data_IF_416232973144
#
_entry.id   IF_416232973144
#
_cell.length_a   1.000
_cell.length_b   1.000
_cell.length_c   1.000
_cell.angle_alpha   90.00
_cell.angle_beta   90.00
_cell.angle_gamma   90.00
#
_symmetry.space_group_name_H-M   'P 1'
#
loop_
_entity.id
_entity.type
_entity.pdbx_description
1 polymer ?
#
# COMPACT_ATOMS: atom_id res chain seq x y z
N UNK A 1 6.81 6.37 45.35
CA UNK A 1 7.99 6.40 43.46
C UNK A 1 7.30 5.82 42.44
N UNK A 2 6.53 5.96 42.09
CA UNK A 2 5.57 5.08 40.59
C UNK A 2 6.40 5.69 39.41
N UNK A 3 7.24 5.26 38.95
CA UNK A 3 7.46 5.27 37.28
C UNK A 3 6.27 5.21 36.59
N UNK A 4 5.93 6.13 36.13
CA UNK A 4 4.97 6.09 35.15
C UNK A 4 5.34 5.87 33.62
N UNK A 5 4.95 4.71 32.92
CA UNK A 5 5.22 4.61 31.87
C UNK A 5 4.97 5.52 30.70
N UNK A 6 5.97 6.21 30.20
CA UNK A 6 5.80 7.31 29.04
C UNK A 6 5.62 6.77 27.71
N UNK A 7 5.68 5.20 27.39
CA UNK A 7 5.80 4.68 26.12
C UNK A 7 4.45 4.22 25.15
N UNK A 8 3.54 4.87 25.53
CA UNK A 8 2.22 4.68 25.47
C UNK A 8 1.24 5.57 24.47
N UNK A 9 2.16 6.84 24.09
CA UNK A 9 1.44 8.43 24.13
C UNK A 9 2.44 8.67 22.71
N UNK A 10 3.46 8.32 22.53
CA UNK A 10 4.59 8.97 21.13
C UNK A 10 4.44 8.06 20.16
N UNK A 11 4.12 6.76 19.68
CA UNK A 11 3.70 5.78 18.36
C UNK A 11 2.83 6.35 17.68
N UNK A 12 1.87 6.98 17.86
CA UNK A 12 0.68 8.16 17.12
C UNK A 12 1.50 9.65 16.27
N UNK A 13 1.75 10.32 17.21
CA UNK A 13 3.08 11.31 17.37
C UNK A 13 4.10 11.24 16.22
N UNK A 14 4.46 9.76 16.24
CA UNK A 14 6.00 9.80 15.62
C UNK A 14 5.73 9.38 14.27
N UNK A 15 3.98 7.97 14.00
CA UNK A 15 3.77 7.88 12.66
C UNK A 15 3.12 8.97 12.14
N UNK A 16 2.36 10.30 12.48
CA UNK A 16 1.91 11.41 12.09
C UNK A 16 3.16 12.22 11.37
N UNK A 17 4.48 12.04 12.17
CA UNK A 17 5.82 12.90 11.39
C UNK A 17 6.38 12.29 10.49
N UNK A 18 6.21 10.77 10.07
CA UNK A 18 6.96 9.95 9.87
C UNK A 18 5.81 10.18 7.94
N UNK A 19 4.44 10.63 7.94
CA UNK A 19 3.84 10.17 7.15
C UNK A 19 3.78 11.67 6.40
N UNK A 20 3.81 12.58 7.52
CA UNK A 20 4.16 14.18 6.29
C UNK A 20 5.46 14.22 6.14
N UNK A 21 6.58 13.79 6.54
CA UNK A 21 7.95 13.76 6.00
C UNK A 21 7.55 12.81 4.54
N UNK A 22 6.92 11.94 4.51
CA UNK A 22 6.27 10.74 3.16
C UNK A 22 5.80 11.44 2.20
N UNK A 23 4.77 12.49 2.50
CA UNK A 23 4.40 13.17 1.66
C UNK A 23 5.51 14.43 0.77
N UNK A 24 6.31 15.16 1.77
CA UNK A 24 7.15 15.72 1.01
C UNK A 24 7.73 15.32 0.54
N UNK A 25 8.81 14.09 0.75
CA UNK A 25 9.61 13.22 -0.44
C UNK A 25 8.42 12.74 -1.60
N UNK A 26 7.81 12.37 -1.55
CA UNK A 26 6.58 11.82 -2.79
C UNK A 26 6.28 13.32 -3.67
N UNK A 27 5.74 14.27 -2.81
CA UNK A 27 5.99 15.74 -3.90
C UNK A 27 6.78 15.86 -4.67
N UNK A 28 8.81 16.39 -3.89
CA UNK A 28 10.05 16.42 -4.82
C UNK A 28 9.97 15.11 -5.57
N UNK A 29 9.58 14.05 -5.56
CA UNK A 29 10.22 12.89 -6.28
C UNK A 29 9.22 13.30 -7.68
N UNK A 30 8.37 13.47 -7.61
CA UNK A 30 6.79 13.96 -8.82
C UNK A 30 7.76 14.85 -9.13
N UNK A 31 7.89 16.01 -8.34
CA UNK A 31 8.51 17.17 -9.39
C UNK A 31 9.82 17.25 -9.68
N UNK A 32 10.73 16.42 -9.22
CA UNK A 32 12.60 16.61 -9.99
C UNK A 32 13.14 15.15 -9.77
N UNK A 33 12.22 14.31 -9.88
CA UNK A 33 12.75 12.99 -9.74
C UNK A 33 13.19 12.28 -8.56
N UNK A 34 13.76 11.43 -8.70
CA UNK A 34 14.36 10.85 -7.42
C UNK A 34 16.08 11.06 -7.08
N UNK A 35 16.63 11.05 -8.33
CA UNK A 35 18.13 11.67 -8.79
C UNK A 35 18.35 12.95 -8.03
N UNK A 36 17.53 13.72 -8.89
CA UNK A 36 17.86 14.97 -8.36
C UNK A 36 17.16 15.68 -7.01
N UNK A 37 16.76 14.70 -5.91
CA UNK A 37 16.52 15.04 -4.86
C UNK A 37 17.26 14.52 -3.97
N UNK A 38 17.66 15.29 -3.16
CA UNK A 38 18.50 14.81 -1.97
C UNK A 38 17.52 14.81 -0.84
N UNK A 39 18.21 14.16 0.49
CA UNK A 39 18.10 13.90 1.89
C UNK A 39 17.78 15.24 2.66
N UNK A 40 18.44 16.37 2.69
CA UNK A 40 18.95 17.83 2.89
C UNK A 40 17.42 18.11 2.33
N UNK A 41 17.02 18.30 1.16
CA UNK A 41 16.05 18.79 0.27
C UNK A 41 14.77 18.46 1.02
N UNK A 42 14.46 17.42 1.37
CA UNK A 42 13.27 16.43 2.28
C UNK A 42 13.39 17.24 3.25
N UNK A 43 14.48 17.00 4.05
CA UNK A 43 14.49 17.63 5.45
C UNK A 43 14.23 18.62 5.82
N UNK A 44 14.44 20.09 4.76
CA UNK A 44 14.27 21.55 4.73
C UNK A 44 12.79 21.50 4.02
N UNK A 45 12.09 20.97 3.06
CA UNK A 45 10.61 20.80 3.05
C UNK A 45 9.82 20.58 3.95
N UNK A 46 10.01 19.49 5.23
CA UNK A 46 9.88 18.71 6.06
C UNK A 46 10.09 20.06 7.41
N UNK A 47 11.14 20.95 7.12
CA UNK A 47 10.83 21.59 8.46
C UNK A 47 11.61 21.17 9.49
N UNK A 48 12.56 19.53 9.33
CA UNK A 48 13.51 19.09 10.11
C UNK A 48 14.85 19.17 9.84
N UNK A 49 15.65 18.63 10.73
CA UNK A 49 17.14 18.36 10.51
C UNK A 49 16.91 17.15 9.44
N UNK A 50 18.31 16.53 8.56
CA UNK A 50 18.67 15.62 8.21
C UNK A 50 18.95 14.73 9.32
N UNK A 51 19.52 14.67 10.15
CA UNK A 51 19.55 13.93 11.40
C UNK A 51 18.58 13.45 11.76
N UNK A 52 17.58 13.98 11.49
CA UNK A 52 15.93 13.59 12.58
C UNK A 52 15.50 12.93 11.44
N UNK A 53 15.53 13.13 10.13
CA UNK A 53 14.92 12.20 8.81
C UNK A 53 15.47 10.85 8.97
N UNK A 54 16.91 10.92 9.25
CA UNK A 54 17.86 9.69 8.75
C UNK A 54 17.89 9.02 10.46
N UNK A 55 16.66 9.51 11.47
CA UNK A 55 16.31 8.57 12.40
C UNK A 55 14.94 7.48 12.42
N UNK A 56 14.37 8.21 10.98
CA UNK A 56 13.07 7.60 10.91
C UNK A 56 13.26 6.53 9.46
N UNK A 57 13.93 7.13 8.69
CA UNK A 57 14.19 6.33 7.82
C UNK A 57 15.56 5.79 7.45
N UNK A 58 16.19 5.02 6.36
CA UNK A 58 17.13 3.95 6.20
C UNK A 58 17.32 4.98 4.68
N UNK A 59 16.73 5.54 3.88
CA UNK A 59 17.76 6.47 2.44
C UNK A 59 16.32 7.28 2.19
N UNK A 60 16.64 7.95 1.50
CA UNK A 60 15.64 8.65 0.77
C UNK A 60 14.52 8.23 0.11
N UNK A 61 14.90 6.71 -0.31
CA UNK A 61 13.79 6.21 -0.84
C UNK A 61 12.80 5.72 -0.23
N UNK A 62 13.44 5.30 1.07
CA UNK A 62 12.47 4.53 2.40
C UNK A 62 11.73 5.71 2.74
N UNK A 63 11.54 7.11 2.53
CA UNK A 63 10.85 8.01 2.53
C UNK A 63 9.56 8.10 2.16
N UNK A 64 9.24 7.58 0.96
CA UNK A 64 7.44 7.23 0.56
C UNK A 64 7.33 5.84 0.97
N UNK A 65 7.96 4.70 2.01
CA UNK A 65 6.84 3.96 2.15
C UNK A 65 5.60 4.28 3.53
N UNK A 66 6.07 5.31 3.89
CA UNK A 66 4.31 5.70 5.38
C UNK A 66 2.84 5.99 4.16
N UNK A 67 3.61 6.81 2.83
CA UNK A 67 2.47 6.95 2.00
C UNK A 67 1.85 6.09 1.41
N UNK A 68 2.68 4.68 0.82
CA UNK A 68 2.56 3.88 0.10
C UNK A 68 1.62 2.69 0.96
N UNK A 69 2.22 2.51 2.51
CA UNK A 69 1.33 1.77 3.69
C UNK A 69 0.58 1.66 3.68
N UNK A 70 -0.35 3.24 3.69
CA UNK A 70 -1.65 3.72 3.63
C UNK A 70 -2.49 2.77 3.22
N UNK A 71 -2.17 2.62 1.39
CA UNK A 71 -2.97 2.03 0.26
C UNK A 71 -3.00 0.47 0.83
N UNK A 72 -1.94 0.13 1.16
CA UNK A 72 -1.56 -1.54 1.94
C UNK A 72 -2.46 -1.82 2.94
N UNK A 73 -2.47 -0.67 4.02
CA UNK A 73 -2.96 -0.92 5.30
C UNK A 73 -4.57 -0.84 5.26
N UNK A 74 -4.70 0.03 4.19
CA UNK A 74 -6.15 0.18 4.12
C UNK A 74 -6.87 -1.04 3.30
N UNK A 75 -6.15 -1.76 2.43
CA UNK A 75 -6.79 -2.83 1.84
C UNK A 75 -7.09 -4.12 3.04
N UNK A 76 -5.93 -3.92 3.60
CA UNK A 76 -5.59 -4.97 4.68
C UNK A 76 -7.43 -5.12 5.57
N UNK A 77 -7.43 -3.77 5.68
CA UNK A 77 -8.44 -3.48 6.94
C UNK A 77 -9.80 -3.23 5.86
N UNK A 78 -9.70 -3.56 4.75
CA UNK A 78 -11.34 -3.76 3.87
C UNK A 78 -11.09 -5.03 3.91
N UNK A 79 -10.23 -5.79 3.90
CA UNK A 79 -9.94 -7.31 3.21
C UNK A 79 -10.20 -8.24 4.56
N UNK A 80 -9.90 -8.02 5.85
CA UNK A 80 -10.23 -8.56 7.36
C UNK A 80 -11.74 -8.14 7.75
N UNK A 81 -12.27 -7.49 6.76
CA UNK A 81 -14.28 -7.34 6.73
C UNK A 81 -14.86 -7.83 6.14
N UNK A 82 -14.03 -8.95 5.11
CA UNK A 82 -14.62 -9.49 3.81
C UNK A 82 -15.52 -10.77 4.58
N UNK A 83 -16.76 -10.50 4.01
CA UNK A 83 -18.24 -11.32 4.49
C UNK A 83 -17.68 -12.75 3.52
N UNK A 84 -17.80 -13.71 3.92
CA UNK A 84 -17.89 -15.45 2.81
C UNK A 84 -18.28 -15.63 2.19
N UNK A 85 -19.90 -14.45 1.76
CA UNK A 85 -20.89 -14.89 1.11
C UNK A 85 -20.74 -13.88 -0.21
N UNK A 86 -19.83 -13.09 -0.47
CA UNK A 86 -19.19 -11.86 -1.17
C UNK A 86 -17.98 -12.09 -1.90
N UNK A 87 -17.62 -12.09 -3.20
CA UNK A 87 -16.50 -11.99 -3.97
C UNK A 87 -16.11 -11.22 -3.39
N UNK A 88 -14.29 -11.19 -3.97
CA UNK A 88 -13.32 -9.89 -3.27
C UNK A 88 -13.59 -8.65 -3.96
N UNK A 89 -14.27 -8.93 -5.47
CA UNK A 89 -14.71 -7.46 -5.79
C UNK A 89 -16.14 -6.83 -5.80
N UNK A 90 -16.84 -7.79 -5.44
CA UNK A 90 -18.44 -6.92 -4.48
C UNK A 90 -18.18 -6.28 -3.39
N UNK A 91 -17.13 -7.33 -2.61
CA UNK A 91 -16.80 -6.72 -1.25
C UNK A 91 -16.45 -5.46 -1.35
N UNK A 92 -15.41 -5.57 -2.15
CA UNK A 92 -14.27 -4.12 -2.67
C UNK A 92 -14.93 -2.63 -3.01
N UNK A 93 -16.21 -3.35 -3.77
CA UNK A 93 -16.96 -2.25 -4.54
C UNK A 93 -18.16 -1.71 -3.15
N UNK A 94 -18.57 -2.33 -2.45
CA UNK A 94 -19.97 -2.29 -1.39
C UNK A 94 -18.60 -1.50 -0.15
N UNK A 95 -17.64 -2.07 0.43
CA UNK A 95 -16.72 -1.64 0.85
C UNK A 95 -16.59 0.10 0.83
N UNK A 96 -16.24 0.40 -0.39
CA UNK A 96 -15.84 1.53 -0.91
C UNK A 96 -17.02 2.80 -1.49
N UNK A 97 -18.29 2.29 -1.28
CA UNK A 97 -19.48 3.08 -1.37
C UNK A 97 -19.47 3.56 -0.03
N UNK A 98 -19.64 2.49 0.95
CA UNK A 98 -19.77 2.49 2.12
C UNK A 98 -18.86 3.82 3.28
N UNK A 99 -17.60 3.35 2.65
CA UNK A 99 -16.72 4.66 3.27
C UNK A 99 -15.77 4.67 2.03
N UNK A 100 -16.48 6.34 1.49
CA UNK A 100 -15.87 7.23 0.94
C UNK A 100 -14.46 7.54 1.24
N UNK A 101 -13.54 7.68 0.23
CA UNK A 101 -12.48 8.49 0.67
C UNK A 101 -12.40 9.58 0.66
N UNK A 102 -11.79 10.44 2.11
CA UNK A 102 -11.84 11.26 1.97
C UNK A 102 -10.93 12.40 1.16
N UNK A 103 -10.31 13.97 1.38
CA UNK A 103 -9.59 14.21 0.17
C UNK A 103 -8.49 14.30 0.43
N UNK A 104 -8.03 14.50 1.54
CA UNK A 104 -6.26 14.09 2.00
C UNK A 104 -6.36 12.36 1.40
N UNK A 105 -7.12 11.49 1.77
CA UNK A 105 -7.12 10.01 1.43
C UNK A 105 -6.92 9.67 0.08
N UNK A 106 -7.66 10.42 -0.64
CA UNK A 106 -7.23 10.76 -2.40
C UNK A 106 -6.22 10.64 -2.48
N UNK A 107 -5.53 12.18 -2.19
CA UNK A 107 -4.34 12.93 -2.44
C UNK A 107 -3.57 11.66 -2.32
N UNK A 108 -3.35 10.90 -0.68
CA UNK A 108 -2.48 10.37 -1.04
C UNK A 108 -2.05 8.48 -2.00
N UNK A 109 -3.74 8.66 -2.37
CA UNK A 109 -3.51 7.15 -3.24
C UNK A 109 -3.33 8.00 -4.54
N UNK A 110 -3.40 8.72 -4.60
CA UNK A 110 -2.51 9.66 -6.02
C UNK A 110 -1.13 10.00 -5.85
N UNK A 111 -0.46 9.99 -4.74
CA UNK A 111 1.09 9.78 -4.87
C UNK A 111 1.99 8.52 -4.49
N UNK A 112 0.79 7.74 -4.14
CA UNK A 112 1.41 6.28 -3.89
C UNK A 112 1.64 5.85 -5.20
N UNK A 113 0.56 5.82 -6.08
CA UNK A 113 0.09 5.33 -7.88
C UNK A 113 1.40 6.00 -8.67
N UNK A 114 1.89 7.20 -8.33
CA UNK A 114 2.86 8.27 -8.77
C UNK A 114 4.35 7.53 -8.50
N UNK A 115 4.25 6.96 -7.13
CA UNK A 115 5.39 6.29 -6.92
C UNK A 115 5.68 5.16 -7.23
N UNK A 116 4.26 4.69 -7.20
CA UNK A 116 4.41 2.83 -7.86
C UNK A 116 5.00 2.59 -9.32
N UNK A 117 4.57 3.86 -10.03
CA UNK A 117 4.61 4.19 -11.33
C UNK A 117 6.50 4.80 -11.66
N UNK A 118 6.69 5.28 -10.89
CA UNK A 118 8.28 5.74 -10.63
C UNK A 118 9.52 5.04 -9.90
N UNK A 119 8.92 3.76 -9.80
CA UNK A 119 9.38 2.71 -8.77
C UNK A 119 9.96 1.49 -10.05
N UNK A 120 9.18 1.68 -11.29
CA UNK A 120 9.49 1.20 -12.34
C UNK A 120 10.92 0.95 -13.05
N UNK A 121 11.05 1.97 -13.25
CA UNK A 121 12.15 2.75 -14.23
C UNK A 121 13.25 3.00 -12.75
N UNK A 122 13.13 3.13 -11.24
CA UNK A 122 13.87 4.06 -10.35
C UNK A 122 14.35 2.64 -9.57
N UNK A 123 15.59 1.75 -9.87
CA UNK A 123 15.63 0.40 -9.17
C UNK A 123 16.14 1.12 -7.15
N UNK A 124 16.49 2.16 -6.84
CA UNK A 124 16.30 2.06 -5.42
C UNK A 124 15.11 2.16 -5.01
N UNK A 125 14.14 3.19 -6.00
CA UNK A 125 12.43 3.32 -5.49
C UNK A 125 12.14 1.85 -5.19
N UNK A 126 11.96 0.97 -6.38
CA UNK A 126 11.52 -0.47 -6.23
C UNK A 126 11.94 -1.13 -4.91
N UNK A 127 13.01 -0.96 -4.90
CA UNK A 127 13.54 -1.68 -3.14
C UNK A 127 12.26 -1.04 -1.93
N UNK A 128 12.15 -0.20 -2.11
CA UNK A 128 11.14 0.94 -0.87
C UNK A 128 9.80 0.48 -1.27
N UNK A 129 9.62 0.54 -2.49
CA UNK A 129 8.54 -0.35 -2.90
C UNK A 129 7.93 -1.83 -2.00
N UNK A 130 8.80 -2.57 -2.88
CA UNK A 130 8.82 -3.88 -2.86
C UNK A 130 8.48 -4.39 -1.16
N UNK A 131 9.62 -3.59 -0.40
CA UNK A 131 9.71 -3.73 0.98
C UNK A 131 8.05 -3.22 1.71
N UNK A 132 7.00 -2.73 1.00
CA UNK A 132 5.87 -2.57 1.69
C UNK A 132 5.04 -3.83 1.14
N UNK A 133 4.92 -3.99 -0.02
CA UNK A 133 4.41 -5.32 -0.59
C UNK A 133 4.66 -6.01 0.09
N UNK A 134 5.64 -6.43 0.84
CA UNK A 134 6.06 -7.54 1.18
C UNK A 134 5.66 -7.48 2.84
N UNK A 135 5.55 -6.47 3.34
CA UNK A 135 4.66 -6.45 4.64
C UNK A 135 2.78 -6.54 4.45
N UNK A 136 2.49 -6.45 3.27
CA UNK A 136 1.18 -6.93 2.98
C UNK A 136 1.15 -8.28 2.34
N UNK A 137 1.53 -8.79 2.09
CA UNK A 137 2.03 -10.31 1.98
C UNK A 137 1.47 -10.85 3.18
N UNK A 138 2.11 -10.35 4.45
CA UNK A 138 2.15 -10.91 5.77
C UNK A 138 0.95 -10.67 5.77
N UNK A 139 0.57 -9.45 6.11
CA UNK A 139 -0.70 -9.21 6.41
C UNK A 139 -2.09 -10.01 5.60
N UNK A 140 -1.89 -10.19 4.87
CA UNK A 140 -3.10 -11.42 4.22
C UNK A 140 -2.69 -12.44 3.95
N UNK A 141 -1.69 -13.35 4.82
CA UNK A 141 -1.50 -14.30 5.45
C UNK A 141 -2.87 -14.74 6.29
N UNK A 142 -3.33 -14.13 7.46
CA UNK A 142 -4.54 -14.40 8.45
C UNK A 142 -5.64 -14.19 7.91
N UNK A 143 -6.01 -13.88 6.26
CA UNK A 143 -7.36 -12.89 5.74
C UNK A 143 -7.18 -14.61 4.67
N UNK A 144 -6.33 -15.00 4.31
CA UNK A 144 -6.15 -16.38 3.70
C UNK A 144 -6.43 -17.71 4.24
N UNK A 145 -5.82 -17.54 5.32
CA UNK A 145 -6.39 -18.59 6.56
C UNK A 145 -7.27 -18.55 6.39
N UNK A 146 -8.55 -18.07 7.21
CA UNK A 146 -9.82 -17.23 7.36
C UNK A 146 -10.75 -17.84 5.84
N UNK A 147 -9.88 -18.00 5.30
CA UNK A 147 -10.89 -17.58 3.71
C UNK A 147 -11.02 -19.19 3.01
N UNK A 148 -9.82 -19.43 3.66
CA UNK A 148 -9.82 -21.28 2.73
C UNK A 148 -10.11 -22.42 4.20
N UNK A 149 -10.26 -22.58 4.96
CA UNK A 149 -10.14 -22.75 5.93
C UNK A 149 -9.16 -23.71 6.42
N UNK A 150 -7.85 -22.91 6.44
CA UNK A 150 -6.46 -23.58 6.61
C UNK A 150 -5.64 -22.88 7.29
N UNK A 151 -4.72 -23.59 8.17
CA UNK A 151 -3.56 -22.78 9.44
C UNK A 151 -2.83 -21.78 8.27
N UNK A 152 -2.56 -20.82 9.39
CA UNK A 152 -1.62 -19.73 8.35
C UNK A 152 -0.28 -20.44 7.82
N UNK A 153 0.21 -21.50 8.78
CA UNK A 153 1.78 -21.76 8.18
C UNK A 153 1.42 -22.70 7.07
N UNK A 154 0.22 -23.25 6.55
CA UNK A 154 -0.23 -23.73 5.14
C UNK A 154 0.76 -23.39 4.33
N UNK A 155 1.27 -24.16 3.41
CA UNK A 155 2.17 -23.77 1.91
C UNK A 155 1.03 -22.86 0.93
N UNK A 156 0.07 -23.41 1.08
CA UNK A 156 -1.76 -23.01 -0.18
C UNK A 156 -1.77 -21.56 0.36
N UNK A 157 -2.13 -21.26 1.65
CA UNK A 157 -2.46 -19.75 2.50
C UNK A 157 -0.98 -19.01 2.36
N UNK A 158 0.28 -19.43 2.30
CA UNK A 158 1.03 -18.70 1.49
C UNK A 158 1.33 -18.10 0.19
N UNK A 159 0.91 -19.51 -0.72
CA UNK A 159 0.97 -18.72 -1.59
C UNK A 159 -0.01 -17.96 -2.37
N UNK A 160 -1.34 -17.92 -1.51
CA UNK A 160 -2.33 -17.22 -2.24
C UNK A 160 -2.46 -15.82 -1.43
N UNK A 161 -1.41 -16.06 -0.51
CA UNK A 161 -1.16 -14.02 0.17
C UNK A 161 0.07 -14.10 -1.10
N UNK A 162 1.03 -14.56 -1.14
CA UNK A 162 1.76 -13.76 -2.14
C UNK A 162 1.31 -13.98 -4.01
N UNK A 163 0.31 -14.43 -4.31
CA UNK A 163 0.03 -14.17 -5.38
C UNK A 163 -1.24 -13.27 -5.61
N UNK A 164 -1.88 -12.99 -4.48
CA UNK A 164 -2.38 -11.84 -4.10
C UNK A 164 -1.62 -10.46 -4.01
N UNK A 165 -0.63 -10.66 -3.47
CA UNK A 165 0.17 -9.59 -3.55
C UNK A 165 0.91 -9.31 -5.00
N UNK A 166 1.67 -10.24 -5.62
CA UNK A 166 1.53 -9.66 -7.01
C UNK A 166 0.98 -9.56 -7.96
N UNK A 167 -0.62 -9.93 -7.98
CA UNK A 167 -1.54 -9.58 -8.77
C UNK A 167 -2.12 -7.81 -8.29
N UNK A 168 -2.02 -8.09 -6.89
CA UNK A 168 -2.49 -6.46 -6.48
C UNK A 168 -0.77 -5.16 -7.50
N UNK A 169 0.29 -5.79 -7.35
CA UNK A 169 0.95 -4.66 -7.29
C UNK A 169 1.28 -4.74 -9.06
N UNK A 170 1.17 -5.61 -9.67
CA UNK A 170 1.22 -5.68 -11.32
C UNK A 170 -0.05 -5.02 -11.95
N UNK A 171 -1.24 -5.28 -11.19
CA UNK A 171 -2.94 -4.05 -11.12
C UNK A 171 -2.38 -2.39 -11.09
N UNK A 172 -1.55 -2.44 -10.55
CA UNK A 172 -0.96 -0.49 -9.62
C UNK A 172 -0.28 -0.07 -10.64
N UNK A 173 0.59 -1.08 -10.96
CA UNK A 173 1.77 -0.85 -12.16
C UNK A 173 1.06 -0.47 -13.35
N UNK A 174 0.36 -1.19 -13.89
CA UNK A 174 -0.62 -1.09 -15.14
C UNK A 174 -1.11 0.06 -14.98
N UNK A 175 -2.03 0.39 -14.32
CA UNK A 175 -3.12 1.61 -13.90
C UNK A 175 -2.04 2.81 -13.95
N UNK A 176 -1.25 2.57 -13.22
CA UNK A 176 0.32 4.08 -12.68
C UNK A 176 0.45 3.81 -14.12
N UNK A 177 0.63 2.90 -14.87
CA UNK A 177 1.15 3.51 -16.52
C UNK A 177 -0.09 4.27 -17.22
N UNK A 178 -0.74 3.76 -17.15
CA UNK A 178 -2.21 4.25 -18.37
C UNK A 178 -2.18 5.08 -17.47
N UNK A 179 -2.59 5.72 -16.29
CA UNK A 179 -3.03 7.10 -15.80
C UNK A 179 -1.79 8.05 -15.52
N UNK A 180 -0.49 7.78 -15.60
CA UNK A 180 0.44 8.94 -15.31
C UNK A 180 0.74 9.31 -15.92
N UNK A 181 1.45 7.80 -17.16
CA UNK A 181 2.23 8.29 -18.00
C UNK A 181 1.59 8.64 -19.40
N UNK A 182 0.30 7.67 -19.54
CA UNK A 182 -0.48 7.56 -20.76
C UNK A 182 -1.61 8.97 -20.82
N UNK A 183 -2.44 9.15 -19.46
CA UNK A 183 -2.97 10.48 -19.32
C UNK A 183 -4.65 9.65 -19.29
N UNK A 184 -4.44 8.86 -19.25
CA UNK A 184 -6.00 7.54 -20.02
C UNK A 184 -6.87 8.42 -18.13
N UNK A 185 -8.07 8.06 -18.43
CA UNK A 185 -9.00 7.71 -17.51
C UNK A 185 -9.39 6.51 -17.17
N UNK A 186 -8.78 6.03 -16.18
CA UNK A 186 -9.42 4.64 -15.47
C UNK A 186 -10.62 4.43 -14.48
N UNK A 187 -11.78 4.44 -14.94
CA UNK A 187 -12.98 4.06 -14.30
C UNK A 187 -12.33 3.21 -12.78
N UNK A 188 -13.36 3.35 -11.52
CA UNK A 188 -13.35 2.65 -10.33
C UNK A 188 -13.94 1.24 -10.72
N UNK A 189 -14.79 0.80 -11.58
CA UNK A 189 -15.21 -0.23 -11.83
C UNK A 189 -14.48 -1.11 -12.62
N UNK A 190 -13.64 -0.11 -13.88
CA UNK A 190 -12.63 -1.07 -14.34
C UNK A 190 -11.19 -1.44 -13.75
N UNK A 191 -10.70 -1.06 -12.29
CA UNK A 191 -9.68 -1.11 -11.66
C UNK A 191 -9.89 -2.51 -10.70
N UNK A 192 -11.47 -2.17 -10.39
CA UNK A 192 -12.08 -3.51 -9.61
C UNK A 192 -12.41 -4.42 -10.31
N UNK A 193 -12.90 -4.34 -12.01
CA UNK A 193 -12.20 -5.72 -12.43
C UNK A 193 -11.23 -6.20 -13.06
N UNK A 194 -10.11 -5.95 -12.96
CA UNK A 194 -8.73 -5.64 -13.14
C UNK A 194 -7.82 -6.43 -12.20
N UNK A 195 -8.75 -6.02 -10.83
CA UNK A 195 -8.01 -6.82 -9.21
C UNK A 195 -8.69 -8.37 -9.31
N UNK A 196 -10.04 -8.49 -9.43
CA UNK A 196 -10.79 -9.49 -9.36
C UNK A 196 -10.03 -10.35 -10.28
N UNK A 197 -9.77 -9.98 -11.32
CA UNK A 197 -9.19 -11.03 -12.67
C UNK A 197 -8.41 -11.15 -12.26
N UNK A 198 -7.40 -9.98 -11.83
CA UNK A 198 -5.63 -11.08 -11.54
C UNK A 198 -5.57 -11.94 -10.41
N UNK A 199 -6.46 -11.56 -9.31
CA UNK A 199 -6.57 -12.17 -8.13
C UNK A 199 -7.17 -13.70 -8.51
N UNK A 200 -8.16 -14.18 -9.30
CA UNK A 200 -8.76 -15.30 -10.11
C UNK A 200 -7.70 -15.94 -10.80
N UNK A 201 -7.04 -15.22 -11.48
CA UNK A 201 -6.22 -16.05 -12.14
C UNK A 201 -4.62 -16.64 -11.58
N UNK A 202 -4.27 -15.32 -10.83
CA UNK A 202 -3.38 -16.00 -10.12
C UNK A 202 -3.15 -17.16 -9.10
N UNK A 203 -4.58 -17.23 -8.01
CA UNK A 203 -5.08 -17.94 -7.20
C UNK A 203 -5.99 -19.51 -7.98
N UNK A 204 -5.76 -19.24 -9.40
CA UNK A 204 -6.14 -21.26 -10.01
C UNK A 204 -7.92 -20.86 -9.24
N UNK A 205 -8.66 -19.81 -8.82
CA UNK A 205 -9.30 -19.18 -8.20
C UNK A 205 -9.71 -19.83 -7.16
N UNK A 206 -8.74 -20.31 -6.61
CA UNK A 206 -8.65 -20.23 -5.10
C UNK A 206 -9.32 -19.39 -3.97
N UNK A 207 -8.74 -18.07 -4.25
CA UNK A 207 -8.88 -16.96 -3.50
C UNK A 207 -9.52 -15.77 -4.70
N UNK A 208 -10.51 -15.16 -3.59
CA UNK A 208 -11.26 -14.23 -4.31
C UNK A 208 -13.08 -14.58 -5.01
N UNK A 209 -13.24 -15.62 -5.16
CA UNK A 209 -14.45 -16.09 -4.93
C UNK A 209 -15.47 -16.08 -3.73
N UNK A 210 -16.46 -16.05 -3.53
CA UNK A 210 -17.34 -16.58 -2.42
C UNK A 210 -17.29 -17.98 -2.44
N UNK A 211 -17.11 -18.14 -0.45
CA UNK A 211 -17.22 -19.17 -0.22
C UNK A 211 -18.46 -20.41 -0.23
N UNK A 212 -18.55 -21.62 -1.04
CA UNK A 212 -19.79 -22.22 -0.81
C UNK A 212 -19.50 -22.86 0.77
N UNK A 213 -20.57 -22.76 0.63
CA UNK A 213 -20.68 -23.37 2.49
C UNK A 213 -21.08 -25.26 2.29
#
# INVERSE_FOLDING_TARGET
MATQDKRGTHKPKQEQARLAVSRYACALFCERGVSATSGDDIAAAAGLSTRTIWRYFRSKESCVEPVLSLSVQRFLAVTDRWPAELSLADHLAADMAAHPLGEDEIADEVRALRIATMSTDEPALRAAYLMVHDEMERGLIPVAAKRLGLPEDDLTVRLCAAAVTGAFRVVDEDVGRRVILEKETVSLEEVLGLIDRAVRDATNGRFGGPVAR
#
